data_IF_427872194519
#
_entry.id   IF_427872194519
#
_cell.length_a   1.000
_cell.length_b   1.000
_cell.length_c   1.000
_cell.angle_alpha   90.00
_cell.angle_beta   90.00
_cell.angle_gamma   90.00
#
_symmetry.space_group_name_H-M   'P 1'
#
loop_
_entity.id
_entity.type
_entity.pdbx_description
1 polymer ?
#
# COMPACT_ATOMS: atom_id res chain seq x y z
N UNK A 1 -19.65 -2.92 7.50
CA UNK A 1 -18.85 -1.88 6.94
C UNK A 1 -17.53 -1.58 7.29
N UNK A 2 -16.57 -2.32 6.40
CA UNK A 2 -15.25 -2.14 6.56
C UNK A 2 -14.78 -1.56 6.62
N UNK A 3 -13.59 -0.97 7.62
CA UNK A 3 -12.91 -0.02 7.96
C UNK A 3 -11.87 0.24 6.54
N UNK A 4 -11.61 1.76 6.42
CA UNK A 4 -10.82 1.64 5.14
C UNK A 4 -9.32 1.51 5.54
N UNK A 5 -9.36 1.21 6.42
CA UNK A 5 -8.01 0.71 7.27
C UNK A 5 -7.60 -0.86 7.04
N UNK A 6 -9.00 -1.50 7.22
CA UNK A 6 -8.56 -2.88 6.91
C UNK A 6 -8.43 -3.12 5.47
N UNK A 7 -9.22 -2.13 4.17
CA UNK A 7 -9.53 -2.38 3.15
C UNK A 7 -8.12 -2.38 2.35
N UNK A 8 -7.25 -1.48 2.95
CA UNK A 8 -6.01 -1.03 2.54
C UNK A 8 -4.80 -2.28 3.09
N UNK A 9 -5.52 -3.27 4.19
CA UNK A 9 -4.56 -4.02 4.82
C UNK A 9 -5.03 -5.28 3.94
N UNK A 10 -6.33 -5.51 3.07
CA UNK A 10 -6.39 -6.33 2.33
C UNK A 10 -5.72 -6.25 0.93
N UNK A 11 -5.95 -4.82 0.61
CA UNK A 11 -5.51 -4.91 -1.02
C UNK A 11 -4.14 -4.84 -1.01
N UNK A 12 -3.05 -4.73 0.16
CA UNK A 12 -1.78 -4.67 -0.02
C UNK A 12 -1.09 -5.92 0.64
N UNK A 13 -1.96 -6.24 1.87
CA UNK A 13 -1.57 -7.94 1.98
C UNK A 13 -0.64 -7.39 3.36
N UNK A 14 -0.96 -5.95 4.02
CA UNK A 14 -0.12 -5.71 5.24
C UNK A 14 -0.63 -6.17 6.53
N UNK A 15 0.23 -5.95 7.73
CA UNK A 15 -0.37 -6.60 8.82
C UNK A 15 -0.58 -5.38 9.54
N UNK A 16 -1.53 -5.51 10.64
CA UNK A 16 -1.21 -4.69 11.89
C UNK A 16 -0.14 -3.34 12.20
N UNK A 17 0.84 -4.05 11.99
CA UNK A 17 2.20 -2.82 12.66
C UNK A 17 2.70 -2.37 11.33
N UNK A 18 2.68 -3.43 9.98
CA UNK A 18 3.16 -2.46 8.64
C UNK A 18 2.23 -1.38 8.53
N UNK A 19 0.57 -1.48 9.39
CA UNK A 19 -0.37 -0.54 8.87
C UNK A 19 -0.08 0.79 9.80
N UNK A 20 0.28 0.36 11.20
CA UNK A 20 0.31 1.31 12.36
C UNK A 20 1.60 2.52 11.41
N UNK A 21 2.85 1.72 10.98
CA UNK A 21 3.73 2.49 10.25
C UNK A 21 3.37 3.44 9.24
N UNK A 22 2.43 2.47 8.26
CA UNK A 22 2.15 3.55 6.84
C UNK A 22 1.34 4.79 7.59
N UNK A 23 0.27 4.36 8.18
CA UNK A 23 -0.70 5.99 8.96
C UNK A 23 0.02 6.38 9.84
N UNK A 24 1.33 5.96 10.19
CA UNK A 24 1.82 7.00 11.64
C UNK A 24 1.14 6.90 12.97
N UNK A 25 0.62 5.70 13.17
CA UNK A 25 -0.24 5.55 14.23
C UNK A 25 0.03 4.44 15.24
N UNK A 26 0.17 4.65 16.32
CA UNK A 26 0.41 3.82 17.72
C UNK A 26 -0.89 3.03 17.40
N UNK A 27 -0.32 2.13 18.83
CA UNK A 27 -1.48 0.38 18.68
C UNK A 27 -2.91 1.03 19.32
N UNK A 28 -2.80 2.68 19.88
CA UNK A 28 -3.66 3.01 21.25
C UNK A 28 -4.78 3.63 20.13
N UNK A 29 -4.44 4.15 18.91
CA UNK A 29 -5.34 4.58 17.72
C UNK A 29 -5.79 2.91 16.89
N UNK A 30 -5.24 1.93 16.81
CA UNK A 30 -6.14 0.78 16.18
C UNK A 30 -7.30 1.00 17.33
N UNK A 31 -7.08 0.44 18.60
CA UNK A 31 -8.11 0.37 19.84
C UNK A 31 -9.04 1.07 19.64
N UNK A 32 -8.45 2.58 19.27
CA UNK A 32 -10.03 4.00 19.43
C UNK A 32 -10.26 4.11 18.12
N UNK A 33 -9.75 3.10 17.04
CA UNK A 33 -10.63 3.37 15.59
C UNK A 33 -10.33 5.26 15.09
N UNK A 34 -8.97 5.60 15.59
CA UNK A 34 -8.58 6.90 15.12
C UNK A 34 -7.62 6.78 13.85
N UNK A 35 -7.52 5.59 13.45
CA UNK A 35 -7.17 5.15 11.99
C UNK A 35 -7.78 5.22 10.95
N UNK A 36 -9.18 5.46 10.89
CA UNK A 36 -10.15 6.04 10.35
C UNK A 36 -10.40 7.52 9.85
N UNK A 37 -9.84 8.17 10.78
CA UNK A 37 -9.92 9.86 10.61
C UNK A 37 -8.48 10.08 9.73
N UNK A 38 -7.17 9.10 9.43
CA UNK A 38 -6.34 9.92 9.05
C UNK A 38 -6.80 10.10 7.90
N UNK A 39 -6.29 11.74 7.21
CA UNK A 39 -6.79 12.50 5.71
C UNK A 39 -5.77 10.95 5.13
N UNK A 40 -4.22 10.66 5.52
CA UNK A 40 -3.88 9.90 4.30
C UNK A 40 -4.37 8.57 3.89
N UNK A 41 -5.33 8.04 4.87
CA UNK A 41 -6.66 7.07 4.67
C UNK A 41 -6.96 6.69 2.98
N UNK A 42 -7.89 7.80 2.60
CA UNK A 42 -8.61 7.87 1.53
C UNK A 42 -8.15 8.20 0.43
N UNK A 43 -6.34 8.70 0.60
CA UNK A 43 -5.78 9.45 -0.81
C UNK A 43 -4.98 8.23 -0.76
N UNK A 44 -4.52 7.53 0.13
CA UNK A 44 -3.95 5.98 -0.42
C UNK A 44 -4.62 5.12 -1.06
N UNK A 45 -6.27 4.97 -0.27
CA UNK A 45 -7.02 4.03 -1.37
C UNK A 45 -7.27 4.47 -2.48
N UNK A 46 -7.44 5.52 -2.73
CA UNK A 46 -7.76 6.36 -4.45
C UNK A 46 -6.48 6.05 -5.14
N UNK A 47 -5.70 6.07 -4.52
CA UNK A 47 -4.40 5.82 -5.60
C UNK A 47 -4.09 4.53 -5.86
N UNK A 48 -4.02 3.81 -4.68
CA UNK A 48 -4.36 2.19 -5.13
C UNK A 48 -5.80 1.37 -5.98
N UNK A 49 -7.00 2.07 -5.65
CA UNK A 49 -7.76 2.24 -6.50
C UNK A 49 -7.49 2.07 -7.90
N UNK A 50 -6.66 2.97 -8.35
CA UNK A 50 -6.87 2.82 -9.85
C UNK A 50 -5.42 1.59 -10.46
N UNK A 51 -4.45 2.22 -9.30
CA UNK A 51 -3.41 0.29 -9.69
C UNK A 51 -4.37 -0.91 -9.32
N UNK A 52 -5.32 -1.42 -8.92
CA UNK A 52 -6.15 -2.01 -8.62
C UNK A 52 -6.60 -2.78 -9.66
N UNK A 53 -7.40 -1.46 -10.16
CA UNK A 53 -8.33 -2.06 -11.67
C UNK A 53 -7.38 -2.33 -12.92
N UNK A 54 -6.24 -1.35 -12.72
CA UNK A 54 -5.27 -2.01 -13.96
C UNK A 54 -4.77 -3.22 -13.89
N UNK A 55 -4.20 -3.58 -12.51
CA UNK A 55 -3.31 -4.84 -12.25
C UNK A 55 -3.78 -5.81 -11.41
N UNK A 56 -4.89 -5.98 -10.58
CA UNK A 56 -6.04 -6.52 -9.96
C UNK A 56 -4.77 -6.56 -8.63
N UNK A 57 -5.46 -6.73 -7.13
CA UNK A 57 -5.12 -6.45 -5.96
C UNK A 57 -4.16 -7.30 -5.64
N UNK A 58 -4.69 -9.25 -6.06
CA UNK A 58 -3.38 -10.13 -6.16
C UNK A 58 -2.00 -9.57 -6.65
N UNK A 59 -2.07 -8.74 -7.83
CA UNK A 59 -0.74 -8.18 -8.24
C UNK A 59 -0.10 -7.59 -7.57
N UNK A 60 -0.96 -6.37 -6.73
CA UNK A 60 -0.46 -5.66 -5.87
C UNK A 60 0.16 -6.03 -4.95
N UNK A 61 -0.41 -6.89 -4.34
CA UNK A 61 0.09 -7.58 -2.95
C UNK A 61 1.39 -8.32 -3.11
N UNK A 62 1.34 -8.60 -4.33
CA UNK A 62 3.29 -9.15 -4.42
C UNK A 62 4.35 -8.31 -5.07
N UNK A 63 3.52 -7.35 -5.64
CA UNK A 63 4.82 -5.94 -6.20
C UNK A 63 4.97 -5.36 -4.86
N UNK A 64 3.99 -5.15 -4.26
CA UNK A 64 4.62 -4.55 -2.50
C UNK A 64 5.26 -4.63 -1.54
N UNK A 65 5.49 -6.38 -1.92
CA UNK A 65 6.63 -7.13 -0.94
C UNK A 65 7.86 -7.66 -2.23
N UNK A 66 7.89 -7.30 -2.94
CA UNK A 66 8.82 -7.37 -4.45
C UNK A 66 9.58 -6.12 -4.56
N UNK A 67 11.02 -6.56 -4.56
CA UNK A 67 12.28 -5.33 -4.75
C UNK A 67 11.98 -5.14 -6.11
N UNK A 68 12.02 -3.96 -6.05
CA UNK A 68 12.07 -3.52 -7.66
C UNK A 68 13.38 -2.29 -7.63
N UNK A 69 13.34 -1.95 -8.96
CA UNK A 69 14.67 -0.95 -9.22
C UNK A 69 13.83 0.42 -8.04
N UNK A 70 13.43 0.54 -7.21
CA UNK A 70 13.06 1.93 -6.43
C UNK A 70 12.85 1.40 -5.14
N UNK A 71 13.82 -0.12 -4.97
CA UNK A 71 13.69 -1.04 -3.61
C UNK A 71 12.12 -1.26 -3.20
N UNK A 72 11.65 -1.73 -2.08
CA UNK A 72 10.54 -2.64 -1.69
C UNK A 72 9.48 -1.83 -1.37
N UNK A 73 8.20 -1.44 -2.29
CA UNK A 73 7.66 -0.28 -2.32
C UNK A 73 6.58 -0.54 -0.68
N UNK A 74 6.86 -1.81 0.29
CA UNK A 74 6.07 -1.59 1.34
C UNK A 74 7.45 -0.65 2.40
N UNK A 75 8.58 -1.03 1.71
CA UNK A 75 9.70 0.10 3.32
C UNK A 75 9.24 1.58 2.75
N UNK A 76 8.88 1.85 1.53
CA UNK A 76 8.45 3.48 1.46
C UNK A 76 7.30 3.60 1.77
N UNK A 77 6.61 2.48 2.38
CA UNK A 77 4.94 3.55 2.87
C UNK A 77 5.44 2.85 4.66
N UNK A 78 6.09 1.94 4.87
CA UNK A 78 6.40 2.11 6.30
C UNK A 78 7.03 3.41 6.63
N UNK A 79 8.11 4.00 5.69
CA UNK A 79 8.83 5.19 6.31
C UNK A 79 8.03 6.12 5.98
N UNK A 80 6.97 6.16 5.32
CA UNK A 80 5.73 7.37 4.66
C UNK A 80 6.53 7.73 3.91
N UNK A 81 7.10 7.40 3.53
CA UNK A 81 7.89 7.76 1.74
C UNK A 81 6.90 7.55 0.19
N UNK A 82 5.99 8.14 0.45
CA UNK A 82 4.55 8.30 -0.40
C UNK A 82 5.26 9.01 -1.94
N UNK A 83 6.12 9.38 -1.82
CA UNK A 83 6.70 10.16 -3.15
C UNK A 83 7.62 8.89 -4.05
N UNK A 84 8.61 8.26 -3.24
CA UNK A 84 8.97 7.02 -3.65
C UNK A 84 8.05 5.97 -3.99
N UNK A 85 7.24 5.61 -3.08
CA UNK A 85 5.99 4.86 -3.51
C UNK A 85 5.56 4.97 -4.56
N UNK A 86 4.97 6.43 -4.61
CA UNK A 86 4.18 6.42 -5.77
C UNK A 86 5.14 6.35 -7.40
N UNK A 87 6.41 6.95 -7.61
CA UNK A 87 7.64 6.86 -8.30
C UNK A 87 7.73 5.11 -8.82
N UNK A 88 7.38 4.22 -8.03
CA UNK A 88 7.15 2.89 -7.54
C UNK A 88 6.03 2.53 -8.51
N UNK A 89 5.35 2.85 -8.38
CA UNK A 89 3.92 2.52 -8.68
C UNK A 89 3.46 3.15 -10.47
N UNK A 90 4.15 4.27 -10.95
CA UNK A 90 4.23 5.20 -11.97
C UNK A 90 4.79 3.38 -13.18
N UNK A 91 6.40 3.50 -12.61
CA UNK A 91 7.21 2.38 -12.72
C UNK A 91 6.74 0.84 -13.35
N UNK A 92 5.40 0.60 -12.26
CA UNK A 92 4.94 -0.62 -12.63
C UNK A 92 3.64 -0.23 -13.60
N UNK A 93 3.43 1.26 -13.92
CA UNK A 93 2.51 1.72 -14.55
C UNK A 93 2.60 1.26 -16.02
N UNK A 94 4.11 2.09 -16.45
CA UNK A 94 4.30 2.25 -17.43
C UNK A 94 5.34 0.86 -17.99
N UNK A 95 5.40 -0.13 -16.67
CA UNK A 95 6.03 -1.92 -16.99
C UNK A 95 4.74 -2.41 -17.81
N UNK A 96 3.52 -2.26 -17.66
CA UNK A 96 2.05 -2.75 -17.47
C UNK A 96 1.85 -3.69 -16.72
N UNK A 97 1.96 -3.57 -15.75
CA UNK A 97 1.52 -4.34 -14.30
C UNK A 97 2.55 -5.56 -14.90
N UNK A 98 3.38 -5.65 -15.57
CA UNK A 98 3.89 -7.28 -15.70
C UNK A 98 5.07 -7.41 -14.33
N UNK A 99 4.59 -8.39 -13.60
CA UNK A 99 5.13 -9.22 -12.75
C UNK A 99 6.07 -10.29 -13.56
N UNK A 100 6.90 -10.13 -14.08
CA UNK A 100 8.14 -11.44 -14.52
C UNK A 100 8.18 -12.28 -13.00
N UNK A 101 7.32 -13.43 -13.23
CA UNK A 101 7.36 -14.18 -12.10
C UNK A 101 8.87 -15.59 -13.07
N UNK A 102 10.08 -15.16 -12.78
CA UNK A 102 11.17 -15.67 -13.16
C UNK A 102 11.73 -16.89 -12.05
N UNK A 103 11.42 -17.79 -12.19
CA UNK A 103 12.75 -18.68 -10.81
C UNK A 103 11.22 -19.33 -10.14
#
# INVERSE_FOLDING_TARGET
MGSGAARLSELLGLSDEELMLVLDSDPLSIVSGALEDKPELPILLDLLAEAEERAGAPVLRRWVRREGPAGRPIDHLTRRDFGHFEDALATLAERGFVLRGGG
#
